data_IF_841715248735
#
_entry.id   IF_841715248735
#
_cell.length_a   1.000
_cell.length_b   1.000
_cell.length_c   1.000
_cell.angle_alpha   90.00
_cell.angle_beta   90.00
_cell.angle_gamma   90.00
#
_symmetry.space_group_name_H-M   'P 1'
#
loop_
_entity.id
_entity.type
_entity.pdbx_description
1 polymer ?
#
# COMPACT_ATOMS: atom_id res chain seq x y z
N UNK A 1 -7.29 -0.16 -16.61
CA UNK A 1 -6.30 0.72 -15.74
C UNK A 1 -5.31 1.79 -16.82
N UNK A 2 -5.02 2.52 -16.28
CA UNK A 2 -3.95 3.31 -16.60
C UNK A 2 -2.67 3.56 -16.06
N UNK A 3 -1.18 3.23 -16.41
CA UNK A 3 -0.60 4.06 -15.35
C UNK A 3 -0.43 5.85 -14.87
N UNK A 4 0.12 5.91 -13.55
CA UNK A 4 0.32 7.42 -13.17
C UNK A 4 1.69 7.77 -13.91
N UNK A 5 1.33 9.15 -14.13
CA UNK A 5 2.60 9.99 -14.39
C UNK A 5 3.42 10.59 -13.36
N UNK A 6 4.49 11.42 -13.71
CA UNK A 6 5.49 11.47 -12.70
C UNK A 6 5.40 12.76 -11.92
N UNK A 7 4.26 13.29 -12.36
CA UNK A 7 3.76 14.59 -11.87
C UNK A 7 2.23 14.45 -11.08
N UNK A 8 1.55 13.05 -11.36
CA UNK A 8 0.37 12.85 -10.16
C UNK A 8 0.73 11.91 -9.28
N UNK A 9 2.23 11.42 -8.87
CA UNK A 9 2.49 11.21 -7.64
C UNK A 9 1.83 11.72 -6.29
N UNK A 10 2.16 12.85 -6.12
CA UNK A 10 1.21 13.16 -4.89
C UNK A 10 0.00 13.47 -5.28
N UNK A 11 -1.08 13.17 -6.33
CA UNK A 11 -2.68 13.44 -6.44
C UNK A 11 -2.58 12.14 -6.18
N UNK A 12 -2.18 10.77 -6.15
CA UNK A 12 -2.10 9.43 -6.22
C UNK A 12 -1.73 9.44 -4.33
N UNK A 13 -1.35 9.89 -4.14
CA UNK A 13 -0.94 10.15 -2.69
C UNK A 13 -1.89 10.57 -1.68
N UNK A 14 -2.47 11.69 -2.07
CA UNK A 14 -3.68 12.26 -1.48
C UNK A 14 -4.90 11.48 -1.85
N UNK A 15 -5.39 11.06 -2.62
CA UNK A 15 -6.33 9.85 -3.21
C UNK A 15 -6.14 8.42 -1.85
N UNK A 16 -4.87 8.14 -2.28
CA UNK A 16 -4.30 7.00 -1.13
C UNK A 16 -5.10 7.28 0.86
N UNK A 17 -4.67 8.91 1.19
CA UNK A 17 -4.54 9.30 2.26
C UNK A 17 -6.05 9.16 2.27
N UNK A 18 -6.99 9.84 1.55
CA UNK A 18 -8.86 9.88 1.73
C UNK A 18 -9.03 8.44 1.72
N UNK A 19 -8.77 7.44 1.34
CA UNK A 19 -9.23 6.15 1.08
C UNK A 19 -9.17 5.20 2.32
N UNK A 20 -7.93 5.69 2.92
CA UNK A 20 -7.27 5.37 4.01
C UNK A 20 -7.56 5.85 5.21
N UNK A 21 -8.06 6.99 5.07
CA UNK A 21 -8.09 7.61 6.47
C UNK A 21 -8.54 7.30 7.99
N UNK A 22 -9.81 6.09 7.62
CA UNK A 22 -10.40 5.86 8.79
C UNK A 22 -9.50 4.25 8.89
N UNK A 23 -8.44 4.55 8.53
CA UNK A 23 -7.52 3.14 8.93
C UNK A 23 -6.65 2.61 10.25
N UNK A 24 -7.05 2.39 10.95
CA UNK A 24 -6.88 2.21 12.37
C UNK A 24 -4.89 2.30 12.73
N UNK A 25 -4.50 1.35 11.36
CA UNK A 25 -3.05 0.65 11.58
C UNK A 25 -2.62 2.13 11.82
N UNK A 26 -2.84 2.92 11.14
CA UNK A 26 -1.70 4.39 10.38
C UNK A 26 -1.50 5.41 11.60
N UNK A 27 -2.91 5.38 13.25
CA UNK A 27 -2.59 5.79 14.17
C UNK A 27 -0.71 4.69 15.30
N UNK A 28 -0.78 3.62 14.73
CA UNK A 28 0.47 2.94 14.84
C UNK A 28 1.85 3.81 14.64
N UNK A 29 1.68 4.70 13.83
CA UNK A 29 2.71 5.67 12.96
C UNK A 29 2.83 6.89 13.49
N UNK A 30 0.90 7.06 13.24
CA UNK A 30 0.99 8.77 13.42
C UNK A 30 0.10 8.90 14.93
N UNK A 31 0.24 8.63 15.99
CA UNK A 31 -0.41 8.87 16.86
C UNK A 31 -1.09 10.14 17.02
N UNK A 32 -0.44 11.00 17.05
CA UNK A 32 -0.92 12.80 16.48
C UNK A 32 -2.26 13.28 15.92
N UNK A 33 -3.50 13.10 15.94
CA UNK A 33 -4.30 13.06 15.11
C UNK A 33 -4.14 14.78 13.80
N UNK A 34 -3.82 15.82 14.48
CA UNK A 34 -3.29 17.02 13.71
C UNK A 34 -2.49 16.30 12.81
N UNK A 35 -1.20 15.61 12.79
CA UNK A 35 -0.32 15.04 11.96
C UNK A 35 -0.84 14.13 11.39
N UNK A 36 -1.70 13.20 11.47
CA UNK A 36 -2.01 12.09 10.69
C UNK A 36 -2.08 11.78 9.05
N UNK A 37 -2.52 12.62 8.50
CA UNK A 37 -3.14 12.95 7.08
C UNK A 37 -1.91 13.59 6.72
N UNK A 38 -1.44 14.03 7.10
CA UNK A 38 0.63 14.76 6.40
C UNK A 38 1.47 13.20 6.54
N UNK A 39 1.57 12.80 7.69
CA UNK A 39 2.34 11.40 7.73
C UNK A 39 2.12 10.77 6.51
N UNK A 40 0.66 10.26 6.63
CA UNK A 40 -0.08 9.44 5.50
C UNK A 40 0.39 9.81 4.89
N UNK A 41 0.11 11.03 3.85
CA UNK A 41 0.55 11.25 2.79
C UNK A 41 2.08 11.36 2.13
N UNK A 42 2.70 11.77 3.25
CA UNK A 42 4.29 11.69 3.19
C UNK A 42 4.72 10.19 3.12
N UNK A 43 4.46 9.33 3.39
CA UNK A 43 4.34 7.98 3.48
C UNK A 43 3.92 7.15 1.97
N UNK A 44 2.75 7.47 1.88
CA UNK A 44 2.36 7.06 0.33
C UNK A 44 3.23 7.78 -0.56
N UNK A 45 3.67 9.14 -0.69
CA UNK A 45 4.34 9.96 -1.67
C UNK A 45 5.26 9.03 -1.77
N UNK A 46 6.67 8.47 -0.56
CA UNK A 46 7.54 7.95 -1.00
C UNK A 46 7.50 6.26 -1.29
N UNK A 47 6.34 5.49 -0.72
CA UNK A 47 5.79 4.48 -1.40
C UNK A 47 5.73 4.77 -2.77
N UNK A 48 4.55 5.54 -3.71
CA UNK A 48 3.97 5.66 -4.74
C UNK A 48 5.37 6.09 -5.71
N UNK A 49 6.28 6.92 -4.85
CA UNK A 49 7.47 7.24 -5.85
C UNK A 49 8.16 5.97 -6.46
N UNK A 50 7.91 4.88 -5.45
CA UNK A 50 8.87 3.62 -5.61
C UNK A 50 8.38 3.07 -6.32
N UNK A 51 6.84 2.73 -6.14
CA UNK A 51 5.95 2.42 -7.05
C UNK A 51 5.39 2.55 -8.21
N UNK A 52 5.80 3.56 -8.51
CA UNK A 52 5.25 4.70 -9.91
C UNK A 52 5.59 3.20 -10.86
N UNK A 53 6.33 2.46 -11.24
CA UNK A 53 6.76 2.02 -12.98
C UNK A 53 5.27 1.46 -12.82
N UNK A 54 4.78 0.62 -11.95
CA UNK A 54 3.27 -0.45 -11.73
C UNK A 54 2.35 0.08 -10.76
N UNK A 55 2.15 1.81 -10.66
CA UNK A 55 1.18 1.99 -10.11
C UNK A 55 0.43 2.33 -10.94
N UNK A 56 -0.92 2.28 -10.56
CA UNK A 56 -2.11 2.89 -11.75
C UNK A 56 -3.55 3.02 -11.30
N UNK A 57 -3.97 3.79 -12.13
CA UNK A 57 -5.35 4.69 -11.85
C UNK A 57 -6.51 4.30 -12.63
N UNK A 58 -7.81 4.26 -12.17
CA UNK A 58 -8.64 4.58 -13.39
C UNK A 58 -9.05 5.59 -13.57
N UNK A 59 -9.68 6.29 -14.79
CA UNK A 59 -10.07 6.87 -15.55
C UNK A 59 -10.27 8.31 -14.69
N UNK A 60 -11.22 8.25 -14.00
CA UNK A 60 -11.88 9.44 -13.03
C UNK A 60 -11.48 9.02 -11.67
N UNK A 61 -10.29 8.21 -11.23
CA UNK A 61 -9.10 8.73 -10.34
C UNK A 61 -9.91 8.71 -8.95
N UNK A 62 -11.03 7.65 -9.24
CA UNK A 62 -11.76 7.33 -7.33
C UNK A 62 -10.85 5.65 -7.30
N UNK A 63 -10.35 4.84 -8.34
CA UNK A 63 -9.88 4.08 -7.51
C UNK A 63 -8.00 4.01 -8.26
N UNK A 64 -7.33 3.32 -7.34
CA UNK A 64 -5.55 3.02 -7.63
C UNK A 64 -5.06 1.57 -7.07
N UNK A 65 -4.34 1.09 -7.62
CA UNK A 65 -3.56 -0.09 -7.60
C UNK A 65 -2.42 -0.30 -7.80
N UNK A 66 -1.60 -0.26 -6.80
CA UNK A 66 0.25 -0.44 -7.27
C UNK A 66 0.03 -1.81 -7.05
N UNK A 67 0.38 -2.59 -8.64
CA UNK A 67 0.28 -4.01 -7.83
C UNK A 67 2.21 -4.38 -8.81
N UNK A 68 2.66 -4.76 -8.05
CA UNK A 68 3.99 -5.52 -8.37
C UNK A 68 3.84 -6.67 -9.37
N UNK A 69 4.40 -7.38 -10.31
CA UNK A 69 4.42 -8.15 -11.12
C UNK A 69 5.82 -9.08 -11.24
N UNK A 70 5.82 -10.12 -11.59
CA UNK A 70 7.07 -10.83 -12.01
C UNK A 70 7.57 -9.98 -12.97
N UNK A 71 9.19 -9.75 -12.72
CA UNK A 71 10.08 -9.09 -13.53
C UNK A 71 9.88 -7.60 -12.84
N UNK A 72 8.71 -6.78 -12.68
CA UNK A 72 8.69 -5.42 -11.81
C UNK A 72 9.94 -4.96 -10.86
N UNK A 73 10.24 -3.71 -11.21
CA UNK A 73 11.34 -3.16 -9.81
C UNK A 73 10.66 -2.10 -9.25
N UNK A 74 10.97 -1.90 -8.41
CA UNK A 74 10.90 -1.02 -7.44
C UNK A 74 12.17 0.46 -8.25
N UNK A 75 11.52 1.51 -7.64
CA UNK A 75 12.37 2.92 -8.10
C UNK A 75 13.18 2.72 -6.55
N UNK A 76 14.45 3.07 -6.73
CA UNK A 76 15.10 3.75 -4.85
C UNK A 76 14.51 4.96 -4.66
N UNK A 77 13.64 4.61 -3.47
CA UNK A 77 12.99 5.91 -3.03
C UNK A 77 13.81 7.04 -1.94
N UNK A 78 15.06 6.37 -1.77
CA UNK A 78 16.28 7.20 -0.98
C UNK A 78 16.63 8.18 -1.87
N UNK A 79 16.38 8.07 -3.14
CA UNK A 79 16.60 9.55 -4.36
C UNK A 79 16.01 10.90 -3.65
N UNK A 80 14.12 10.51 -3.23
CA UNK A 80 13.56 11.65 -2.94
C UNK A 80 14.16 12.81 -1.80
N UNK A 81 15.45 12.40 -0.88
CA UNK A 81 15.98 12.81 0.04
C UNK A 81 17.19 13.41 -0.11
N UNK A 82 17.74 13.26 -1.52
CA UNK A 82 18.54 13.88 -1.94
C UNK A 82 17.70 15.54 -2.35
N UNK A 83 16.65 15.67 -2.06
CA UNK A 83 15.98 17.12 -2.47
C UNK A 83 15.72 17.20 -0.73
N UNK A 84 16.30 18.44 -0.18
CA UNK A 84 16.31 18.94 1.17
C UNK A 84 14.79 19.28 1.47
N UNK A 85 14.31 20.33 0.70
CA UNK A 85 12.88 20.59 0.70
C UNK A 85 11.61 19.08 1.05
N UNK A 86 12.08 17.83 0.38
CA UNK A 86 11.38 16.70 0.85
C UNK A 86 11.73 16.38 2.38
N UNK A 87 13.40 16.15 1.95
CA UNK A 87 13.62 15.15 3.54
C UNK A 87 13.20 16.09 4.54
N UNK A 88 13.20 17.38 4.67
CA UNK A 88 12.45 18.30 5.84
C UNK A 88 11.38 18.33 5.89
N UNK A 89 10.26 18.42 5.03
CA UNK A 89 9.21 18.37 5.01
C UNK A 89 8.50 16.67 5.46
N UNK A 90 9.37 15.83 5.30
CA UNK A 90 8.90 14.43 5.22
C UNK A 90 8.88 14.08 6.76
N UNK A 91 10.08 14.26 7.55
CA UNK A 91 10.76 14.51 8.91
C UNK A 91 9.71 15.19 9.58
N UNK A 92 9.37 16.36 9.38
CA UNK A 92 8.65 17.32 9.75
C UNK A 92 7.29 16.66 10.19
N UNK A 93 6.65 15.92 9.06
CA UNK A 93 5.36 15.25 9.31
C UNK A 93 5.44 14.10 9.86
N UNK A 94 6.07 13.08 9.75
CA UNK A 94 5.86 11.91 10.06
C UNK A 94 6.82 11.97 11.65
N UNK A 95 7.72 12.95 11.76
CA UNK A 95 8.61 12.29 13.09
C UNK A 95 9.63 10.72 12.96
N UNK A 96 11.21 11.14 13.87
CA UNK A 96 11.57 9.79 13.92
C UNK A 96 11.18 8.99 14.35
N UNK A 97 10.08 8.57 15.48
CA UNK A 97 9.78 7.37 15.90
C UNK A 97 9.11 6.94 14.41
N UNK A 98 8.10 7.31 14.41
CA UNK A 98 6.77 6.69 13.09
C UNK A 98 7.63 6.15 12.09
N UNK A 99 9.40 6.94 11.37
CA UNK A 99 10.75 6.19 10.72
C UNK A 99 10.92 4.66 11.08
N UNK A 100 11.48 5.12 12.48
CA UNK A 100 11.99 3.99 12.74
C UNK A 100 10.70 2.72 13.11
N UNK A 101 9.62 2.91 13.49
CA UNK A 101 8.66 2.01 13.51
C UNK A 101 8.27 1.48 12.14
N UNK A 102 8.17 2.27 11.27
CA UNK A 102 8.08 1.61 9.93
C UNK A 102 9.16 0.73 9.47
N UNK A 103 10.91 1.05 9.98
CA UNK A 103 11.24 0.18 9.35
C UNK A 103 11.66 -1.32 10.25
N UNK A 104 11.00 -0.92 11.14
CA UNK A 104 10.76 -2.85 12.45
C UNK A 104 9.70 -2.87 11.85
N UNK A 105 8.33 -2.54 11.22
CA UNK A 105 7.20 -3.03 10.48
C UNK A 105 7.65 -3.70 8.70
N UNK A 106 8.57 -2.95 8.33
CA UNK A 106 8.89 -3.69 6.80
C UNK A 106 9.90 -4.89 7.29
N UNK A 107 10.47 -5.08 7.74
CA UNK A 107 11.29 -6.21 8.00
C UNK A 107 10.84 -7.75 8.85
N UNK A 108 9.64 -6.97 9.65
CA UNK A 108 8.92 -8.27 10.30
C UNK A 108 8.09 -8.54 9.12
N UNK A 109 7.62 -7.60 8.23
CA UNK A 109 6.45 -8.12 7.15
C UNK A 109 7.13 -8.89 5.98
N UNK A 110 8.26 -8.16 5.73
CA UNK A 110 9.18 -9.29 5.09
C UNK A 110 9.63 -10.39 4.99
N UNK A 111 9.92 -10.91 6.34
CA UNK A 111 10.19 -12.13 6.85
C UNK A 111 8.65 -12.88 6.96
N UNK A 112 7.45 -12.69 7.02
CA UNK A 112 6.42 -13.27 6.96
C UNK A 112 6.43 -13.46 5.22
N UNK A 113 6.46 -12.83 4.74
CA UNK A 113 6.82 -12.58 3.16
C UNK A 113 7.14 -13.29 2.06
N UNK A 114 8.50 -13.65 3.00
CA UNK A 114 9.74 -15.12 2.34
C UNK A 114 8.90 -16.25 2.39
N UNK A 115 7.96 -16.65 3.07
CA UNK A 115 7.23 -17.91 3.33
C UNK A 115 5.97 -18.43 2.74
N UNK A 116 5.54 -16.84 1.71
CA UNK A 116 4.51 -16.95 0.85
C UNK A 116 4.13 -16.66 -0.42
N UNK A 117 5.21 -15.19 -0.66
CA UNK A 117 5.37 -14.54 -1.85
C UNK A 117 6.50 -15.20 -2.11
N UNK A 118 6.35 -15.39 -3.21
CA UNK A 118 7.52 -15.66 -4.63
C UNK A 118 7.46 -14.69 -5.84
N UNK A 119 8.43 -14.42 -5.94
CA UNK A 119 8.31 -12.60 -6.61
C UNK A 119 9.09 -12.83 -7.99
N UNK A 120 9.24 -14.17 -8.40
CA UNK A 120 9.29 -15.34 -9.74
C UNK A 120 8.21 -15.42 -10.26
N UNK A 121 6.81 -15.53 -9.15
CA UNK A 121 5.87 -15.96 -10.21
C UNK A 121 4.38 -15.05 -9.76
N UNK A 122 4.55 -14.60 -8.52
CA UNK A 122 3.73 -14.38 -8.19
C UNK A 122 3.51 -12.62 -8.00
N UNK A 123 1.96 -11.83 -8.20
CA UNK A 123 2.25 -10.58 -7.83
C UNK A 123 1.48 -9.72 -6.62
N UNK A 124 2.38 -8.98 -6.13
CA UNK A 124 2.42 -8.38 -5.08
C UNK A 124 1.18 -7.24 -4.93
N UNK A 125 0.51 -6.79 -4.36
CA UNK A 125 -0.46 -6.30 -3.82
C UNK A 125 -0.08 -5.00 -2.95
N UNK A 126 1.14 -3.64 -3.70
CA UNK A 126 1.30 -3.16 -2.56
C UNK A 126 0.04 -2.34 -1.72
N UNK A 127 -0.46 -2.26 -2.54
CA UNK A 127 -1.36 -0.61 -2.17
C UNK A 127 -2.66 -0.83 -3.33
N UNK A 128 -3.67 -0.97 -2.93
CA UNK A 128 -5.02 -1.33 -3.47
C UNK A 128 -6.33 -0.80 -2.96
N UNK A 129 -6.76 0.01 -3.17
CA UNK A 129 -7.75 1.23 -2.98
C UNK A 129 -9.09 1.68 -3.79
N UNK A 130 -10.27 1.59 -2.95
CA UNK A 130 -11.43 2.91 -3.69
C UNK A 130 -11.74 4.06 -2.92
N UNK A 131 -11.71 4.66 -3.29
CA UNK A 131 -12.48 5.99 -3.21
C UNK A 131 -14.32 5.80 -2.82
N UNK A 132 -14.19 6.32 -1.19
CA UNK A 132 -15.91 5.95 -0.92
C UNK A 132 -16.71 5.84 -1.59
N UNK A 133 -17.22 6.86 -2.41
CA UNK A 133 -18.29 7.24 -3.57
C UNK A 133 -18.23 5.97 -4.75
N UNK A 134 -17.10 5.43 -4.68
CA UNK A 134 -17.05 4.41 -6.01
C UNK A 134 -17.06 2.94 -5.67
N UNK A 135 -16.77 2.91 -4.00
CA UNK A 135 -17.04 1.36 -3.04
C UNK A 135 -18.51 0.70 -3.86
N UNK A 136 -18.78 -0.97 -3.73
CA UNK A 136 -19.71 -1.13 -3.85
C UNK A 136 -20.17 -1.34 -5.58
N UNK A 137 -19.17 -0.92 -6.33
CA UNK A 137 -19.05 -1.30 -8.18
C UNK A 137 -18.21 -1.97 -8.27
N UNK A 138 -17.97 -3.00 -7.49
CA UNK A 138 -16.95 -3.82 -8.21
C UNK A 138 -15.90 -3.61 -8.53
N UNK A 139 -14.72 -2.17 -8.66
CA UNK A 139 -13.67 -1.62 -8.86
C UNK A 139 -12.63 -2.73 -8.37
N UNK A 140 -12.75 -3.06 -7.30
CA UNK A 140 -11.42 -3.87 -6.46
C UNK A 140 -11.28 -5.29 -7.33
N UNK A 141 -12.59 -5.82 -7.55
CA UNK A 141 -12.22 -7.13 -7.73
C UNK A 141 -11.51 -6.73 -9.67
N UNK A 142 -12.38 -6.19 -10.37
CA UNK A 142 -11.91 -5.85 -11.62
C UNK A 142 -10.41 -5.29 -12.04
N UNK A 143 -9.41 -4.39 -10.84
CA UNK A 143 -8.61 -4.19 -10.51
C UNK A 143 -7.61 -5.27 -10.14
N UNK A 144 -7.85 -6.10 -9.91
CA UNK A 144 -7.10 -7.55 -9.21
C UNK A 144 -7.28 -8.04 -10.64
N UNK A 145 -8.30 -8.67 -11.41
CA UNK A 145 -8.51 -9.36 -12.04
C UNK A 145 -7.78 -8.44 -13.86
N UNK A 146 -7.50 -7.70 -14.05
CA UNK A 146 -7.34 -6.86 -14.94
C UNK A 146 -5.68 -6.60 -14.63
N UNK A 147 -4.98 -6.70 -13.57
CA UNK A 147 -3.28 -6.28 -13.07
C UNK A 147 -2.52 -7.84 -13.12
N UNK A 148 -3.23 -8.50 -12.03
CA UNK A 148 -2.78 -9.71 -12.20
C UNK A 148 -3.35 -10.86 -13.19
N UNK A 149 -4.22 -10.65 -13.71
CA UNK A 149 -4.47 -11.94 -14.67
C UNK A 149 -4.31 -13.23 -13.62
N UNK A 150 -4.29 -14.53 -14.14
CA UNK A 150 -3.69 -15.95 -14.14
C UNK A 150 -2.67 -16.19 -12.92
N UNK A 151 -2.07 -15.31 -12.56
CA UNK A 151 -0.65 -15.17 -11.33
C UNK A 151 -1.35 -15.15 -10.37
N UNK A 152 -0.65 -16.35 -9.30
CA UNK A 152 -1.03 -15.87 -8.01
C UNK A 152 -0.92 -14.85 -7.38
N UNK A 153 -1.33 -14.36 -6.29
CA UNK A 153 -1.26 -12.90 -5.68
C UNK A 153 -1.29 -13.08 -4.30
N UNK A 154 -0.20 -12.22 -3.83
CA UNK A 154 0.32 -11.79 -2.66
C UNK A 154 0.06 -10.62 -2.25
N UNK A 155 -1.07 -10.35 -0.61
CA UNK A 155 -1.09 -9.27 -0.22
C UNK A 155 -1.24 -9.36 1.17
N UNK A 156 -1.07 -8.17 1.82
CA UNK A 156 -0.81 -8.10 3.02
C UNK A 156 -1.99 -7.06 3.69
N UNK A 157 -2.70 -7.39 4.79
CA UNK A 157 -3.42 -6.44 5.48
C UNK A 157 -3.73 -6.26 6.77
N UNK A 158 -4.14 -5.27 7.58
CA UNK A 158 -4.34 -4.86 8.69
C UNK A 158 -5.64 -4.68 9.34
N UNK A 159 -6.46 -4.76 8.49
CA UNK A 159 -7.99 -4.63 9.08
C UNK A 159 -9.13 -5.92 9.05
N UNK A 160 -9.15 -6.39 9.81
CA UNK A 160 -10.34 -7.49 9.26
C UNK A 160 -11.55 -7.40 8.28
N UNK A 161 -11.97 -6.31 8.77
CA UNK A 161 -12.69 -5.92 7.41
C UNK A 161 -12.29 -6.23 6.36
N UNK A 162 -11.18 -5.79 5.85
CA UNK A 162 -10.67 -6.26 4.76
C UNK A 162 -10.18 -7.73 4.42
N UNK A 163 -10.25 -8.71 5.69
CA UNK A 163 -9.62 -10.11 5.48
C UNK A 163 -11.07 -10.86 4.75
N UNK A 164 -12.49 -10.19 4.96
CA UNK A 164 -13.27 -10.79 4.48
C UNK A 164 -13.81 -10.52 3.04
N UNK A 165 -13.65 -9.18 2.76
CA UNK A 165 -13.56 -8.74 1.54
C UNK A 165 -12.47 -9.52 0.65
N UNK A 166 -11.73 -9.80 1.22
CA UNK A 166 -10.06 -10.86 -0.24
C UNK A 166 -10.60 -12.23 0.12
N UNK A 167 -11.25 -12.78 1.08
CA UNK A 167 -11.73 -14.00 1.48
C UNK A 167 -12.99 -14.29 -0.09
N UNK A 168 -13.64 -13.09 0.14
CA UNK A 168 -14.81 -13.31 -1.07
C UNK A 168 -14.20 -12.94 -2.53
N UNK A 169 -12.95 -12.51 -2.38
CA UNK A 169 -12.25 -12.36 -3.77
C UNK A 169 -11.06 -13.73 -4.43
N UNK A 170 -11.69 -14.52 -3.26
CA UNK A 170 -10.59 -16.09 -3.42
C UNK A 170 -9.57 -15.80 -2.47
N UNK A 171 -9.09 -14.66 -1.80
CA UNK A 171 -7.45 -14.93 -1.24
C UNK A 171 -8.01 -15.82 0.11
N UNK A 172 -6.79 -16.45 0.64
CA UNK A 172 -7.12 -17.06 1.93
C UNK A 172 -6.09 -16.64 3.50
N UNK A 173 -5.94 -16.66 4.32
CA UNK A 173 -5.07 -16.35 5.25
C UNK A 173 -4.19 -17.26 4.57
N UNK A 174 -2.61 -16.80 5.28
CA UNK A 174 -1.62 -17.78 5.61
C UNK A 174 -1.01 -17.68 6.54
N UNK A 175 -1.12 -16.44 7.09
CA UNK A 175 -0.53 -16.03 8.44
C UNK A 175 -1.49 -15.39 9.36
N UNK A 176 -1.24 -14.69 10.36
CA UNK A 176 -1.60 -13.91 11.10
C UNK A 176 -0.52 -13.87 12.30
N UNK A 177 -0.42 -12.69 12.30
CA UNK A 177 0.53 -12.30 13.39
C UNK A 177 0.85 -10.93 14.04
N UNK A 178 0.96 -10.31 15.41
CA UNK A 178 1.05 -9.69 15.80
C UNK A 178 2.04 -8.58 15.59
N UNK A 179 2.03 -7.26 15.25
CA UNK A 179 2.89 -6.19 15.36
C UNK A 179 2.52 -4.87 16.74
N UNK A 180 2.73 -4.70 17.67
CA UNK A 180 2.57 -3.85 18.81
C UNK A 180 1.29 -4.08 18.77
N UNK A 181 0.52 -4.82 19.02
CA UNK A 181 -0.78 -4.85 18.96
C UNK A 181 -2.03 -4.75 18.02
N UNK A 182 -1.37 -4.84 16.73
CA UNK A 182 -1.93 -4.85 15.44
C UNK A 182 -2.20 -6.28 14.77
N UNK A 183 -2.81 -6.70 14.49
CA UNK A 183 -2.84 -8.15 14.02
C UNK A 183 -2.44 -8.02 11.98
N UNK A 184 -1.25 -8.48 11.63
CA UNK A 184 -0.94 -8.65 9.94
C UNK A 184 -1.48 -9.82 9.68
N UNK A 185 -2.15 -9.50 8.74
CA UNK A 185 -2.69 -10.84 8.22
C UNK A 185 -1.89 -10.86 6.59
N UNK A 186 -1.19 -11.83 6.42
CA UNK A 186 -0.63 -12.11 5.21
C UNK A 186 -1.73 -13.03 4.38
N UNK A 187 -1.60 -12.66 3.09
CA UNK A 187 -3.31 -14.00 2.29
C UNK A 187 -2.78 -13.80 1.19
N UNK A 188 -3.14 -14.93 0.12
CA UNK A 188 -2.94 -15.14 -0.74
C UNK A 188 -3.96 -15.91 -1.75
N UNK A 189 -4.24 -15.71 -3.24
CA UNK A 189 -4.80 -16.91 -4.11
C UNK A 189 -4.47 -16.82 -4.88
N UNK A 190 -4.25 -17.84 -5.28
CA UNK A 190 -3.88 -19.14 -6.38
C UNK A 190 -3.90 -19.07 -7.49
#
# INVERSE_FOLDING_TARGET
>A
MRLIKTDEVVKVSRLLTDIFADYEAYRLFFPEEKKMAKGMEMFFRYEIYASQPYTRVDEDFLAVAAVKRPGDSDRNPKTLFLNPFFACSFLSATGIKAVRLAGEYIAFAEKIAEKYYNPAVDCYIKNIGVAREARGQGRLRRMIDELCGEFPVYLETHDENNVAIYEHLGFRVCEKADFHGYTHYAMRRD
#
